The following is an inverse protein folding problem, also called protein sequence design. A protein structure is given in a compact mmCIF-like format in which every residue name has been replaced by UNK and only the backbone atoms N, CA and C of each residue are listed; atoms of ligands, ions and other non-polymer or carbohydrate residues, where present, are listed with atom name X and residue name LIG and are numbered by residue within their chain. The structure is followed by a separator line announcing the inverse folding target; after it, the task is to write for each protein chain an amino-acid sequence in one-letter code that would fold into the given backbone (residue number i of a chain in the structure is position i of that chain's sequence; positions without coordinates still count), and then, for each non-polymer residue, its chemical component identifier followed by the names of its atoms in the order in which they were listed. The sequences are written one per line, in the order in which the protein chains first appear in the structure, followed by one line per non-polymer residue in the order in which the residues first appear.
data_IF_645861423056
#
_entry.id   IF_645861423056
#
_cell.length_a   1.000
_cell.length_b   1.000
_cell.length_c   1.000
_cell.angle_alpha   90.00
_cell.angle_beta   90.00
_cell.angle_gamma   90.00
#
_symmetry.space_group_name_H-M   'P 1'
#
loop_
_entity.id
_entity.type
_entity.pdbx_description
1 polymer ?
#
# COMPACT_ATOMS: atom_id res chain seq x y z
N UNK A 1 13.64 13.30 17.34
CA UNK A 1 13.68 13.64 15.31
C UNK A 1 12.22 12.89 15.42
N UNK A 2 11.17 14.13 15.40
CA UNK A 2 9.91 14.03 15.04
C UNK A 2 9.98 13.82 13.38
N UNK A 3 9.63 13.34 12.55
CA UNK A 3 9.59 13.30 11.34
C UNK A 3 8.31 14.29 11.04
N UNK A 4 8.54 15.35 10.86
CA UNK A 4 7.84 16.42 10.71
C UNK A 4 6.96 16.31 9.56
N UNK A 5 6.90 15.66 8.30
CA UNK A 5 5.96 15.62 7.12
C UNK A 5 6.60 14.71 6.79
N UNK A 6 5.63 13.46 6.03
CA UNK A 6 5.44 12.33 5.21
C UNK A 6 5.56 12.58 3.86
N UNK A 7 6.61 12.36 3.39
CA UNK A 7 6.19 12.85 1.66
C UNK A 7 5.28 11.86 0.70
N UNK A 8 4.30 12.19 0.15
CA UNK A 8 3.58 11.90 -0.49
C UNK A 8 4.08 11.24 -2.17
N UNK A 9 4.01 10.29 -2.59
CA UNK A 9 4.42 9.80 -4.01
C UNK A 9 3.12 8.90 -4.82
N UNK A 10 2.49 10.33 -5.20
CA UNK A 10 1.46 8.81 -6.20
C UNK A 10 1.89 8.21 -7.59
N UNK A 11 1.77 7.41 -7.84
CA UNK A 11 2.29 5.97 -8.31
C UNK A 11 1.62 6.37 -9.74
N UNK A 12 2.02 6.90 -10.90
CA UNK A 12 1.89 6.78 -12.15
C UNK A 12 2.06 5.46 -12.85
N UNK A 13 1.51 5.58 -14.18
CA UNK A 13 1.29 4.27 -14.78
C UNK A 13 3.14 3.58 -15.14
N UNK A 14 3.88 4.83 -15.34
CA UNK A 14 5.03 4.29 -15.67
C UNK A 14 5.84 3.94 -14.80
N UNK A 15 5.48 4.10 -13.44
CA UNK A 15 6.15 3.53 -12.50
C UNK A 15 5.93 2.47 -12.36
N UNK A 16 4.65 1.90 -12.42
CA UNK A 16 4.47 0.27 -12.25
C UNK A 16 5.14 -0.58 -13.00
N UNK A 17 6.47 -0.37 -14.18
CA UNK A 17 7.35 -0.89 -14.47
C UNK A 17 8.27 -0.97 -14.18
N UNK A 18 8.51 -0.11 -13.52
CA UNK A 18 10.46 0.35 -12.26
C UNK A 18 9.90 -0.67 -11.37
N UNK A 19 10.99 -0.29 -10.87
CA UNK A 19 11.42 -0.52 -9.37
C UNK A 19 10.65 0.17 -7.71
N UNK A 20 10.76 -0.48 -6.92
CA UNK A 20 9.69 0.21 -6.06
C UNK A 20 11.23 1.48 -5.78
N UNK A 21 12.48 1.13 -5.42
CA UNK A 21 13.11 2.26 -4.99
C UNK A 21 13.39 3.31 -5.96
N UNK A 22 13.31 2.93 -7.21
CA UNK A 22 13.05 4.05 -8.68
C UNK A 22 11.77 5.25 -8.23
N UNK A 23 10.66 4.04 -7.58
CA UNK A 23 9.30 4.98 -7.29
C UNK A 23 9.52 6.05 -6.40
N UNK A 24 10.06 5.66 -5.08
CA UNK A 24 10.44 6.34 -3.78
C UNK A 24 11.61 7.24 -4.15
N UNK A 25 12.52 7.23 -5.18
CA UNK A 25 13.32 8.50 -5.24
C UNK A 25 13.06 9.39 -6.23
N UNK A 26 11.91 9.20 -6.81
CA UNK A 26 11.23 10.40 -8.07
C UNK A 26 11.19 11.91 -7.65
N UNK A 27 11.87 12.44 -7.46
CA UNK A 27 12.03 14.16 -7.81
C UNK A 27 11.97 14.78 -9.13
N UNK A 28 11.25 16.07 -8.91
CA UNK A 28 9.87 15.87 -8.19
C UNK A 28 8.72 14.86 -8.07
N UNK A 29 8.17 14.62 -6.89
CA UNK A 29 7.24 13.83 -6.88
C UNK A 29 6.40 14.51 -7.82
N UNK A 30 5.44 13.55 -8.68
CA UNK A 30 4.15 13.67 -9.46
C UNK A 30 3.20 14.00 -9.29
N UNK A 31 2.57 14.77 -9.74
CA UNK A 31 1.50 15.39 -9.53
C UNK A 31 0.27 14.82 -8.72
N UNK A 32 -0.51 14.51 -8.18
CA UNK A 32 -1.82 13.80 -7.97
C UNK A 32 -3.04 13.59 -9.24
N UNK A 33 -3.33 12.53 -9.70
CA UNK A 33 -4.27 12.75 -11.02
C UNK A 33 -5.35 11.23 -9.98
N UNK A 34 -6.33 11.83 -10.21
CA UNK A 34 -7.65 11.21 -9.83
C UNK A 34 -7.50 9.84 -10.34
N UNK A 35 -7.88 8.37 -10.04
CA UNK A 35 -7.54 7.19 -10.93
C UNK A 35 -9.30 7.01 -11.50
N UNK A 36 -9.75 6.38 -12.49
CA UNK A 36 -10.74 6.16 -12.64
C UNK A 36 -11.76 5.38 -11.55
N UNK A 37 -12.95 5.16 -10.82
CA UNK A 37 -13.75 4.45 -10.42
C UNK A 37 -13.55 3.28 -10.51
N UNK A 38 -13.47 2.63 -9.11
CA UNK A 38 -12.96 1.15 -8.85
C UNK A 38 -11.44 0.63 -9.03
N UNK A 39 -10.79 1.28 -9.53
CA UNK A 39 -9.41 1.74 -9.43
C UNK A 39 -9.24 1.18 -7.72
N UNK A 40 -8.18 0.15 -7.77
CA UNK A 40 -7.79 -0.81 -6.64
C UNK A 40 -6.81 -0.33 -5.90
N UNK A 41 -6.86 0.46 -4.48
CA UNK A 41 -5.65 0.98 -4.07
C UNK A 41 -4.80 0.49 -3.02
N UNK A 42 -3.51 0.92 -3.03
CA UNK A 42 -2.45 0.35 -2.33
C UNK A 42 -1.68 1.51 -1.37
N UNK A 43 -0.53 1.10 -0.08
CA UNK A 43 -0.01 2.43 0.24
C UNK A 43 1.06 1.32 0.25
N UNK A 44 2.15 1.83 0.05
CA UNK A 44 3.99 1.24 0.37
C UNK A 44 4.17 2.37 1.41
N UNK A 45 4.85 2.14 2.46
CA UNK A 45 4.95 2.75 3.75
C UNK A 45 6.48 2.54 3.35
N UNK A 46 7.50 3.36 3.44
CA UNK A 46 8.81 3.53 3.51
C UNK A 46 9.19 4.53 5.06
N UNK A 47 10.62 3.94 4.91
CA UNK A 47 10.98 5.25 6.54
C UNK A 47 10.34 5.15 7.96
N UNK A 48 9.20 4.43 8.07
CA UNK A 48 8.53 4.48 9.12
C UNK A 48 8.75 3.39 10.65
N UNK A 49 8.71 3.64 11.51
CA UNK A 49 9.01 3.11 12.51
C UNK A 49 7.72 2.24 12.76
N UNK A 50 7.45 0.86 13.27
CA UNK A 50 6.15 -0.09 13.07
C UNK A 50 5.16 0.95 14.16
N UNK A 51 5.11 1.67 15.01
CA UNK A 51 4.52 2.17 15.83
C UNK A 51 3.45 3.36 14.49
N UNK A 52 4.37 3.65 13.76
CA UNK A 52 4.13 5.43 12.73
C UNK A 52 3.07 4.06 12.18
N UNK A 53 3.33 2.85 11.48
CA UNK A 53 2.93 2.12 10.23
C UNK A 53 1.58 1.99 10.65
N UNK A 54 1.23 1.52 12.18
CA UNK A 54 0.34 1.21 12.64
C UNK A 54 -1.23 2.44 12.74
N UNK A 55 -0.23 3.94 12.95
CA UNK A 55 -1.19 4.64 13.21
C UNK A 55 -1.35 5.17 12.00
N UNK A 56 -0.84 5.15 10.85
CA UNK A 56 -1.00 5.52 9.35
C UNK A 56 -2.07 4.46 9.14
N UNK A 57 -2.36 2.94 9.34
CA UNK A 57 -2.97 2.28 9.00
C UNK A 57 -4.39 2.18 9.81
N UNK A 58 -4.56 2.91 11.00
CA UNK A 58 -5.45 2.72 11.64
C UNK A 58 -6.42 4.25 11.14
N UNK A 59 -5.79 5.04 11.17
CA UNK A 59 -6.05 6.50 10.58
C UNK A 59 -6.89 6.01 9.28
N UNK A 60 -6.12 5.85 8.53
CA UNK A 60 -6.70 5.45 6.89
C UNK A 60 -8.07 4.36 6.78
N UNK A 61 -7.89 3.70 7.70
CA UNK A 61 -9.18 2.86 7.99
C UNK A 61 -10.01 3.84 8.62
N UNK A 62 -9.80 4.47 9.62
CA UNK A 62 -10.81 5.81 10.32
C UNK A 62 -11.53 6.60 9.26
N UNK A 63 -10.95 7.39 8.42
CA UNK A 63 -10.92 8.35 7.49
C UNK A 63 -12.30 8.14 6.56
N UNK A 64 -12.70 6.93 6.50
CA UNK A 64 -13.79 6.95 5.53
C UNK A 64 -13.40 6.70 4.26
N UNK A 65 -11.65 6.62 3.77
CA UNK A 65 -11.10 6.37 2.78
C UNK A 65 -11.24 5.31 2.12
N UNK A 66 -11.19 4.95 0.80
CA UNK A 66 -11.83 3.36 0.37
C UNK A 66 -10.85 2.25 0.90
N UNK A 67 -10.89 1.39 0.89
CA UNK A 67 -10.08 0.21 1.22
C UNK A 67 -9.03 -0.03 0.51
N UNK A 68 -7.76 0.03 0.97
CA UNK A 68 -6.80 -0.45 0.90
C UNK A 68 -5.69 -1.44 1.30
N UNK A 69 -4.65 -1.76 0.45
CA UNK A 69 -3.82 -2.74 0.73
C UNK A 69 -2.68 -1.90 1.41
N UNK A 70 -2.07 -2.54 2.05
CA UNK A 70 -0.70 -2.00 2.78
C UNK A 70 0.34 -2.69 2.87
N UNK A 71 1.18 -2.06 2.36
CA UNK A 71 2.73 -3.09 2.19
C UNK A 71 4.18 -2.25 2.80
N UNK A 72 4.50 -2.79 3.26
CA UNK A 72 5.84 -1.94 4.41
C UNK A 72 7.41 -1.88 3.24
N UNK A 73 8.22 -1.05 2.77
CA UNK A 73 9.04 -0.87 1.92
C UNK A 73 10.25 -1.08 2.90
N UNK A 74 11.42 -2.32 2.89
CA UNK A 74 12.42 -3.11 3.14
C UNK A 74 13.37 -3.06 2.51
N UNK A 75 14.18 -3.20 2.51
CA UNK A 75 15.41 -3.42 1.66
C UNK A 75 15.22 -4.78 1.26
N UNK A 76 14.70 -5.70 1.26
CA UNK A 76 14.59 -6.77 0.34
C UNK A 76 13.52 -6.34 -0.81
N UNK A 77 12.70 -5.52 -0.71
CA UNK A 77 11.58 -5.45 -2.07
C UNK A 77 11.87 -4.11 -2.84
N UNK A 78 13.31 -3.16 -2.44
CA UNK A 78 13.28 -1.92 -3.18
C UNK A 78 13.59 -2.51 -4.70
N UNK A 79 14.22 -3.64 -5.35
CA UNK A 79 14.46 -3.93 -6.34
C UNK A 79 13.17 -4.48 -7.25
N UNK A 80 12.41 -4.80 -6.32
CA UNK A 80 10.65 -5.76 -7.01
C UNK A 80 10.38 -4.26 -7.94
N UNK A 81 9.68 -4.81 -9.17
CA UNK A 81 9.11 -4.07 -9.85
C UNK A 81 7.66 -4.37 -9.33
N UNK A 82 7.08 -2.91 -9.39
CA UNK A 82 5.94 -2.23 -8.41
C UNK A 82 4.78 -2.62 -8.75
N UNK A 83 4.37 -3.20 -10.22
CA UNK A 83 3.24 -3.54 -10.18
C UNK A 83 3.35 -5.03 -9.51
N UNK A 84 4.57 -6.15 -9.72
CA UNK A 84 4.35 -7.42 -9.29
C UNK A 84 4.55 -7.41 -7.82
N UNK A 85 4.91 -6.70 -7.35
CA UNK A 85 4.53 -6.08 -5.69
C UNK A 85 3.23 -6.06 -5.42
N UNK A 86 2.72 -4.63 -5.80
CA UNK A 86 1.38 -4.54 -5.78
C UNK A 86 0.26 -5.41 -5.94
N UNK A 87 0.45 -6.46 -7.12
CA UNK A 87 -0.46 -7.77 -7.49
C UNK A 87 -0.64 -8.83 -6.10
N UNK A 88 0.95 -8.99 -5.65
CA UNK A 88 1.26 -10.18 -4.81
C UNK A 88 0.55 -9.23 -3.36
N UNK A 89 0.65 -8.29 -3.18
CA UNK A 89 0.31 -7.89 -1.52
C UNK A 89 -1.54 -7.79 -1.70
N UNK A 90 -1.88 -7.54 -3.03
CA UNK A 90 -3.50 -7.74 -3.16
C UNK A 90 -4.03 -8.85 -3.16
N UNK A 91 -3.09 -10.28 -3.99
CA UNK A 91 -3.35 -11.45 -4.17
C UNK A 91 -3.73 -12.03 -2.83
N UNK A 92 -2.77 -11.70 -1.64
CA UNK A 92 -2.46 -11.68 -0.53
C UNK A 92 -3.71 -11.29 0.87
N UNK A 93 -3.93 -9.98 0.55
CA UNK A 93 -5.21 -9.79 1.15
C UNK A 93 -6.49 -10.26 0.80
N UNK A 94 -6.74 -10.52 -0.63
CA UNK A 94 -8.03 -11.45 -1.25
C UNK A 94 -8.05 -12.90 -0.30
N UNK A 95 -6.53 -13.34 0.06
CA UNK A 95 -6.49 -14.68 -0.04
C UNK A 95 -6.93 -14.82 1.97
N UNK A 96 -6.60 -13.57 2.33
CA UNK A 96 -6.30 -13.85 4.02
C UNK A 96 -8.21 -13.29 4.03
N UNK A 97 -8.77 -12.82 3.82
CA UNK A 97 -10.21 -12.45 3.81
C UNK A 97 -10.94 -13.38 3.04
N UNK A 98 -10.88 -14.59 2.30
CA UNK A 98 -11.71 -15.76 1.90
C UNK A 98 -11.41 -16.79 2.80
N UNK A 99 -10.04 -17.20 3.53
CA UNK A 99 -10.12 -17.49 4.62
C UNK A 99 -10.83 -17.14 6.04
N UNK A 100 -10.73 -16.01 6.45
CA UNK A 100 -11.54 -15.39 7.17
C UNK A 100 -13.19 -15.37 7.24
N UNK A 101 -13.59 -15.31 6.04
CA UNK A 101 -15.02 -15.49 5.68
C UNK A 101 -15.42 -16.66 5.82
N UNK A 102 -14.71 -17.77 5.15
CA UNK A 102 -14.83 -19.37 5.60
C UNK A 102 -15.11 -19.98 7.27
N UNK A 103 -14.05 -19.34 7.66
CA UNK A 103 -13.92 -19.30 9.27
C UNK A 103 -15.60 -18.53 9.90
N UNK A 104 -15.44 -17.51 9.69
CA UNK A 104 -16.64 -16.67 10.31
C UNK A 104 -17.65 -17.98 9.82
N UNK A 105 -18.19 -18.07 8.29
CA UNK A 105 -19.26 -19.24 8.33
C UNK A 105 -19.43 -20.04 9.06
N UNK A 106 -18.10 -21.59 9.41
CA UNK A 106 -18.26 -22.73 9.98
C UNK A 106 -18.63 -22.24 11.09
N UNK A 107 -18.05 -21.16 12.09
CA UNK A 107 -18.74 -20.55 13.42
C UNK A 107 -20.05 -20.27 13.51
N UNK A 108 -20.40 -20.27 12.39
CA UNK A 108 -22.42 -19.92 12.65
C UNK A 108 -23.11 -21.35 12.43
N UNK A 109 -22.37 -23.04 12.04
CA UNK A 109 -22.79 -23.49 11.28
C UNK A 109 -22.74 -24.93 12.47
#
# INVERSE_FOLDING_TARGET
MEADMIKVIPCTESMLTGTLQQALEVEPAPAYEQPPLGTRRALVLSGMYQSEVIDVVSSYRASGLPPAVFAAAVPNNYGRVVRELLEEVQADDAAMRRLAAQRAAEKQS
#
